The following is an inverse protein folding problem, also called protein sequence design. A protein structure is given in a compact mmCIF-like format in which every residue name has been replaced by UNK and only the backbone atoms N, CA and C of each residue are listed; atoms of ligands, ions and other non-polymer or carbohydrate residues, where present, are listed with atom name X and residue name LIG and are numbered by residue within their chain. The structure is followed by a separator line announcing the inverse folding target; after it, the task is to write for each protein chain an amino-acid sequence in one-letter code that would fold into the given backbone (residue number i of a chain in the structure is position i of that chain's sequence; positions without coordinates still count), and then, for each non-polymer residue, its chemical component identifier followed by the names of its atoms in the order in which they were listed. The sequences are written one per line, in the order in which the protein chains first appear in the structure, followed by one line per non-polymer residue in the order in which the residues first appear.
data_IF_992607395964
#
_entry.id   IF_992607395964
#
_cell.length_a   1.000
_cell.length_b   1.000
_cell.length_c   1.000
_cell.angle_alpha   90.00
_cell.angle_beta   90.00
_cell.angle_gamma   90.00
#
_symmetry.space_group_name_H-M   'P 1'
#
loop_
_entity.id
_entity.type
_entity.pdbx_description
1 polymer ?
#
# COMPACT_ATOMS: atom_id res chain seq x y z
N UNK A 1 53.37 30.31 0.65
CA UNK A 1 53.92 29.04 -0.66
C UNK A 1 53.04 27.82 0.31
N UNK A 2 52.45 27.12 -0.18
CA UNK A 2 51.75 26.28 -0.22
C UNK A 2 50.79 25.38 1.41
N UNK A 3 49.78 26.29 1.16
CA UNK A 3 48.72 25.56 1.72
C UNK A 3 47.49 25.09 0.65
N UNK A 4 47.82 24.22 0.00
CA UNK A 4 46.43 23.92 -0.99
C UNK A 4 46.56 22.63 -1.26
N UNK A 5 47.16 21.64 -0.40
CA UNK A 5 47.18 20.40 -1.27
C UNK A 5 46.39 19.16 -0.72
N UNK A 6 45.23 19.39 0.52
CA UNK A 6 44.44 18.26 1.39
C UNK A 6 42.77 18.67 0.88
N UNK A 7 42.38 18.94 -0.46
CA UNK A 7 40.93 19.14 -0.31
C UNK A 7 40.52 18.61 -1.33
N UNK A 8 40.50 17.37 -2.38
CA UNK A 8 40.00 16.56 -2.98
C UNK A 8 40.01 14.96 -2.84
N UNK A 9 38.82 14.58 -2.19
CA UNK A 9 38.71 13.40 -2.32
C UNK A 9 37.64 13.22 -1.39
N UNK A 10 36.92 14.17 -1.00
CA UNK A 10 34.89 14.08 -1.12
C UNK A 10 34.53 12.92 -2.11
N UNK A 11 33.90 11.51 -1.86
CA UNK A 11 33.55 10.72 -2.64
C UNK A 11 31.66 11.48 -2.57
N UNK A 12 31.50 11.66 -4.04
CA UNK A 12 30.22 12.41 -3.53
C UNK A 12 29.06 11.27 -3.18
N UNK A 13 28.43 11.54 -1.54
CA UNK A 13 27.62 10.68 -1.23
C UNK A 13 26.44 10.97 -2.81
N UNK A 14 25.97 9.44 -3.10
CA UNK A 14 24.83 9.29 -3.42
C UNK A 14 23.79 9.89 -2.57
N UNK A 15 22.93 10.66 -2.61
CA UNK A 15 22.18 11.34 -1.90
C UNK A 15 20.86 10.39 -3.02
N UNK A 16 20.43 8.96 -1.81
CA UNK A 16 19.49 8.61 -2.09
C UNK A 16 18.28 9.02 -2.96
N UNK A 17 17.74 8.56 -3.67
CA UNK A 17 16.71 9.60 -4.83
C UNK A 17 15.65 8.93 -4.08
N UNK A 18 14.56 10.20 -4.11
CA UNK A 18 13.48 9.87 -2.93
C UNK A 18 12.87 9.08 -3.83
N UNK A 19 12.13 7.82 -2.78
CA UNK A 19 11.15 7.25 -2.91
C UNK A 19 10.27 7.03 -3.72
N UNK A 20 9.62 8.55 -3.73
CA UNK A 20 8.44 8.87 -5.00
C UNK A 20 9.02 9.29 -6.50
N UNK A 21 10.51 9.21 -6.34
CA UNK A 21 10.94 9.62 -7.93
C UNK A 21 10.63 8.41 -9.05
N UNK A 22 10.16 8.95 -10.28
CA UNK A 22 9.52 8.32 -10.91
C UNK A 22 10.49 6.98 -11.59
N UNK A 23 12.03 7.41 -11.74
CA UNK A 23 12.81 6.47 -11.78
C UNK A 23 13.07 5.50 -10.89
N UNK A 24 12.80 5.35 -9.39
CA UNK A 24 12.55 4.20 -8.30
C UNK A 24 11.55 3.33 -8.45
N UNK A 25 10.37 4.35 -8.69
CA UNK A 25 9.21 3.80 -9.29
C UNK A 25 9.26 2.71 -10.22
N UNK A 26 9.63 3.04 -11.74
CA UNK A 26 9.94 2.20 -12.90
C UNK A 26 11.00 1.30 -12.72
N UNK A 27 12.14 1.24 -11.57
CA UNK A 27 12.92 0.70 -11.39
C UNK A 27 12.24 -0.72 -10.86
N UNK A 28 11.50 -0.81 -9.43
CA UNK A 28 10.60 -1.46 -8.63
C UNK A 28 9.33 -2.36 -9.65
N UNK A 29 9.00 -1.32 -10.71
CA UNK A 29 7.85 -2.08 -12.20
C UNK A 29 8.56 -2.70 -12.47
N UNK A 30 9.92 -2.78 -12.95
CA UNK A 30 10.59 -3.37 -14.06
C UNK A 30 10.99 -4.63 -13.31
N UNK A 31 11.47 -4.91 -12.38
CA UNK A 31 12.22 -5.73 -11.60
C UNK A 31 11.22 -6.87 -10.90
N UNK A 32 9.81 -6.26 -10.67
CA UNK A 32 8.97 -7.07 -10.22
C UNK A 32 8.36 -7.53 -11.57
N UNK A 33 7.97 -6.81 -12.69
CA UNK A 33 7.64 -7.69 -13.34
C UNK A 33 7.96 -8.51 -14.50
N UNK A 34 9.28 -8.31 -14.35
CA UNK A 34 10.52 -9.06 -15.05
C UNK A 34 10.36 -10.23 -14.14
N UNK A 35 10.60 -10.08 -13.08
CA UNK A 35 10.48 -11.34 -11.85
C UNK A 35 8.90 -12.45 -12.44
N UNK A 36 7.91 -11.44 -12.48
CA UNK A 36 6.81 -12.20 -12.71
C UNK A 36 6.47 -13.15 -14.45
N UNK A 37 7.54 -12.27 -15.29
CA UNK A 37 7.29 -12.93 -16.63
C UNK A 37 8.33 -14.11 -16.86
N UNK A 38 9.75 -13.66 -16.61
CA UNK A 38 11.09 -14.59 -16.74
C UNK A 38 11.16 -15.61 -15.79
N UNK A 39 10.41 -15.92 -14.41
CA UNK A 39 10.36 -16.58 -13.58
C UNK A 39 9.67 -18.01 -13.76
N UNK A 40 8.24 -18.03 -14.65
CA UNK A 40 7.94 -18.78 -15.24
C UNK A 40 8.45 -19.55 -16.27
N UNK A 41 8.99 -18.72 -17.42
CA UNK A 41 10.09 -19.03 -18.22
C UNK A 41 11.29 -19.55 -17.99
N UNK A 42 11.77 -19.56 -16.76
CA UNK A 42 13.24 -20.09 -16.49
C UNK A 42 13.20 -21.47 -15.36
N UNK A 43 12.10 -21.48 -14.76
CA UNK A 43 11.59 -22.43 -14.12
C UNK A 43 11.73 -23.57 -14.79
N UNK A 44 11.30 -24.12 -16.12
CA UNK A 44 11.76 -25.44 -16.60
C UNK A 44 13.29 -25.67 -16.69
N UNK A 45 14.14 -24.35 -17.02
CA UNK A 45 15.46 -24.84 -17.21
C UNK A 45 16.41 -25.00 -15.57
N UNK A 46 15.43 -24.57 -14.54
CA UNK A 46 16.01 -24.71 -13.35
C UNK A 46 15.83 -26.41 -12.96
N UNK A 47 14.40 -27.15 -13.47
CA UNK A 47 14.16 -27.90 -12.41
C UNK A 47 14.79 -28.79 -13.95
N UNK A 48 15.35 -29.09 -15.04
CA UNK A 48 15.84 -30.45 -15.75
C UNK A 48 16.62 -29.90 -16.39
N UNK A 49 17.56 -31.07 -16.64
CA UNK A 49 18.82 -31.19 -17.26
C UNK A 49 18.64 -31.26 -18.70
N UNK A 50 17.79 -32.37 -18.73
CA UNK A 50 17.18 -32.50 -19.84
C UNK A 50 17.02 -31.18 -21.38
N UNK A 51 16.68 -30.57 -20.95
CA UNK A 51 16.42 -28.81 -21.63
C UNK A 51 17.36 -28.01 -21.19
N UNK A 52 18.64 -28.20 -20.39
CA UNK A 52 19.90 -27.48 -20.87
C UNK A 52 20.64 -27.92 -21.97
N UNK A 53 20.91 -29.27 -22.71
CA UNK A 53 21.77 -29.52 -23.66
C UNK A 53 21.87 -28.75 -25.21
N UNK A 54 21.12 -28.17 -25.33
CA UNK A 54 20.39 -27.33 -26.52
C UNK A 54 19.95 -25.47 -25.82
N UNK A 55 20.12 -25.42 -24.27
CA UNK A 55 18.91 -24.40 -23.90
C UNK A 55 19.52 -22.90 -23.99
N UNK A 56 20.91 -22.81 -23.93
CA UNK A 56 21.23 -21.51 -24.47
C UNK A 56 20.51 -20.77 -25.70
N UNK A 57 20.66 -21.29 -26.29
CA UNK A 57 20.10 -20.90 -27.37
C UNK A 57 18.21 -20.54 -27.16
N UNK A 58 17.93 -21.40 -26.25
CA UNK A 58 16.43 -20.95 -26.14
C UNK A 58 16.49 -20.11 -25.01
N UNK A 59 17.13 -19.63 -24.61
CA UNK A 59 17.53 -18.95 -23.18
C UNK A 59 17.88 -17.76 -23.62
N UNK A 60 18.77 -17.55 -24.37
CA UNK A 60 18.97 -16.39 -25.17
C UNK A 60 17.67 -15.77 -25.70
N UNK A 61 17.02 -16.08 -26.65
CA UNK A 61 15.78 -16.17 -27.28
C UNK A 61 14.63 -15.70 -26.36
N UNK A 62 14.50 -16.27 -25.45
CA UNK A 62 13.82 -15.94 -24.05
C UNK A 62 13.82 -14.50 -23.30
N UNK A 63 15.63 -14.42 -22.94
CA UNK A 63 15.93 -13.18 -22.77
C UNK A 63 15.99 -12.03 -23.46
N UNK A 64 16.27 -12.04 -24.76
CA UNK A 64 15.74 -11.31 -25.62
C UNK A 64 14.97 -10.88 -25.74
N UNK A 65 13.71 -11.67 -26.20
CA UNK A 65 12.32 -11.17 -25.99
C UNK A 65 12.02 -10.70 -24.67
N UNK A 66 12.03 -11.10 -23.57
CA UNK A 66 11.47 -10.63 -22.06
C UNK A 66 12.55 -9.39 -21.92
N UNK A 67 13.43 -9.20 -22.24
CA UNK A 67 14.31 -7.59 -21.95
C UNK A 67 14.08 -6.96 -23.02
N UNK A 68 13.29 -7.07 -24.25
CA UNK A 68 13.28 -6.13 -25.16
C UNK A 68 12.71 -4.68 -24.76
N UNK A 69 12.58 -4.24 -25.40
CA UNK A 69 11.41 -2.66 -25.29
C UNK A 69 9.98 -2.99 -25.76
N UNK A 70 10.05 -4.24 -25.99
CA UNK A 70 8.56 -4.97 -26.34
C UNK A 70 8.23 -5.71 -25.53
N UNK A 71 8.79 -6.50 -24.57
CA UNK A 71 8.71 -7.21 -23.46
C UNK A 71 7.67 -6.77 -22.63
N UNK A 72 7.24 -7.63 -21.88
CA UNK A 72 6.28 -7.76 -20.66
C UNK A 72 6.57 -6.47 -19.63
N UNK A 73 7.80 -6.29 -18.97
CA UNK A 73 8.05 -5.87 -18.24
C UNK A 73 8.53 -4.71 -18.51
N UNK A 74 8.90 -4.29 -19.94
CA UNK A 74 9.15 -3.04 -20.39
C UNK A 74 7.58 -2.14 -20.32
N UNK A 75 6.50 -3.09 -21.28
CA UNK A 75 5.12 -2.02 -21.25
C UNK A 75 4.42 -2.25 -19.79
N UNK A 76 4.71 -2.75 -18.72
CA UNK A 76 4.45 -2.86 -17.75
C UNK A 76 4.90 -1.36 -16.57
N UNK A 77 6.20 -1.46 -17.13
CA UNK A 77 6.85 -0.08 -16.56
C UNK A 77 6.83 1.29 -16.87
N UNK A 78 6.10 1.04 -18.49
CA UNK A 78 5.51 2.23 -19.00
C UNK A 78 4.34 2.32 -18.38
N UNK A 79 3.58 1.69 -17.85
CA UNK A 79 2.24 2.08 -18.12
C UNK A 79 2.15 2.54 -16.38
N UNK A 80 3.33 2.03 -15.32
CA UNK A 80 3.11 2.15 -14.33
C UNK A 80 4.36 3.58 -13.74
N UNK A 81 5.28 3.51 -14.49
CA UNK A 81 6.64 4.40 -14.11
C UNK A 81 5.88 5.74 -15.32
N UNK A 82 5.44 5.56 -15.99
CA UNK A 82 5.27 6.62 -17.35
C UNK A 82 4.10 7.64 -16.86
N UNK A 83 3.33 7.03 -15.85
CA UNK A 83 2.35 8.08 -15.07
C UNK A 83 2.93 8.98 -14.46
N UNK A 84 3.82 8.61 -13.67
CA UNK A 84 4.69 9.24 -12.40
C UNK A 84 5.73 10.31 -13.22
N UNK A 85 6.74 9.70 -14.49
CA UNK A 85 6.94 10.48 -15.09
C UNK A 85 6.48 11.89 -16.02
N UNK A 86 5.68 11.52 -16.54
CA UNK A 86 4.73 12.54 -16.98
C UNK A 86 3.60 13.69 -16.22
N UNK A 87 4.05 12.89 -15.30
CA UNK A 87 3.56 13.87 -14.29
C UNK A 87 4.43 14.84 -13.45
N UNK A 88 5.74 14.59 -13.13
CA UNK A 88 6.83 15.13 -13.11
C UNK A 88 7.27 16.37 -14.33
N UNK A 89 7.18 15.86 -15.25
CA UNK A 89 7.54 16.52 -16.63
C UNK A 89 6.21 17.72 -16.49
N UNK A 90 5.03 17.72 -16.36
CA UNK A 90 3.99 18.38 -16.30
C UNK A 90 4.55 19.62 -14.89
N UNK A 91 4.90 18.85 -14.29
CA UNK A 91 5.35 19.72 -12.91
C UNK A 91 6.79 20.56 -13.04
N UNK A 92 7.23 20.06 -14.17
CA UNK A 92 8.75 20.79 -14.49
C UNK A 92 8.18 22.08 -15.31
N UNK A 93 7.42 21.82 -16.10
CA UNK A 93 6.86 22.44 -17.48
C UNK A 93 5.74 23.49 -16.81
N UNK A 94 5.22 23.39 -15.80
CA UNK A 94 4.58 24.89 -14.64
C UNK A 94 5.72 25.68 -14.36
N UNK A 95 6.70 24.83 -13.20
CA UNK A 95 7.91 25.60 -13.06
C UNK A 95 8.54 26.83 -13.50
N UNK A 96 8.92 25.95 -14.38
CA UNK A 96 9.80 26.54 -15.97
C UNK A 96 9.11 28.11 -16.42
N UNK A 97 7.82 28.03 -16.65
CA UNK A 97 6.67 28.97 -17.41
C UNK A 97 6.87 30.01 -16.40
N UNK A 98 6.88 29.98 -14.86
CA UNK A 98 6.87 31.42 -13.82
C UNK A 98 7.76 31.55 -13.97
N UNK A 99 9.41 31.36 -14.59
CA UNK A 99 10.30 32.48 -14.97
C UNK A 99 10.30 32.91 -16.06
N UNK A 100 9.73 32.48 -16.92
CA UNK A 100 9.96 32.56 -18.33
C UNK A 100 8.67 33.94 -18.79
N UNK A 101 8.12 34.55 -17.75
CA UNK A 101 7.07 35.41 -18.80
C UNK A 101 7.73 36.64 -19.14
N UNK A 102 9.16 36.78 -20.16
CA UNK A 102 9.08 37.38 -20.87
C UNK A 102 9.50 37.59 -22.64
N UNK A 103 9.10 36.25 -23.06
CA UNK A 103 8.93 36.26 -24.22
C UNK A 103 7.72 35.23 -24.91
N UNK A 104 7.65 36.10 -26.21
CA UNK A 104 6.19 35.78 -26.57
C UNK A 104 6.68 34.86 -27.80
N UNK A 105 6.01 33.71 -28.08
CA UNK A 105 5.26 33.25 -29.97
C UNK A 105 4.56 32.29 -30.05
N UNK A 106 3.43 32.19 -30.01
CA UNK A 106 2.64 31.36 -30.44
C UNK A 106 1.07 30.99 -29.76
N UNK A 107 0.34 31.86 -30.48
CA UNK A 107 -1.06 31.77 -30.23
C UNK A 107 -2.10 30.79 -29.52
N UNK A 108 -1.34 29.66 -29.96
CA UNK A 108 -2.45 28.18 -30.25
C UNK A 108 -1.61 27.49 -28.86
N UNK A 109 -0.48 27.27 -28.92
CA UNK A 109 0.17 26.83 -27.98
C UNK A 109 -0.47 27.02 -26.40
N UNK A 110 -0.08 28.50 -26.55
CA UNK A 110 -0.21 29.00 -25.38
C UNK A 110 -1.83 29.15 -24.46
N UNK A 111 -2.82 29.26 -25.68
CA UNK A 111 -3.83 28.88 -25.54
C UNK A 111 -4.33 27.11 -25.07
N UNK A 112 -3.53 26.35 -25.37
CA UNK A 112 -3.51 24.68 -24.55
C UNK A 112 -3.13 24.60 -23.83
N UNK A 113 -1.99 25.65 -24.06
CA UNK A 113 -1.03 25.33 -22.27
C UNK A 113 -2.09 26.30 -21.39
N UNK A 114 -2.67 27.28 -20.79
CA UNK A 114 -3.49 27.71 -20.25
C UNK A 114 -5.20 27.07 -20.19
N UNK A 115 -5.33 26.45 -21.19
CA UNK A 115 -6.34 24.88 -20.95
C UNK A 115 -5.48 24.30 -20.04
N UNK A 116 -4.61 23.86 -20.29
CA UNK A 116 -3.82 22.60 -19.25
C UNK A 116 -3.75 22.68 -18.16
N UNK A 117 -3.09 24.13 -18.00
CA UNK A 117 -2.92 24.41 -16.74
C UNK A 117 -3.53 24.79 -15.64
N UNK A 118 -5.22 25.04 -16.40
CA UNK A 118 -6.30 25.54 -15.25
C UNK A 118 -6.92 23.55 -14.82
N UNK A 119 -6.05 22.79 -15.25
CA UNK A 119 -6.55 21.66 -14.81
C UNK A 119 -6.10 21.08 -13.05
N UNK A 120 -7.42 21.22 -12.66
CA UNK A 120 -6.61 20.46 -11.06
C UNK A 120 -5.72 19.27 -11.03
N UNK A 121 -4.48 19.16 -10.18
CA UNK A 121 -3.82 18.39 -9.77
C UNK A 121 -4.26 16.99 -9.78
N UNK A 122 -5.72 16.71 -9.65
CA UNK A 122 -6.56 15.12 -9.51
C UNK A 122 -6.77 14.56 -11.37
N UNK A 123 -6.92 15.61 -11.77
CA UNK A 123 -6.93 15.33 -13.97
C UNK A 123 -5.87 15.26 -14.43
N UNK A 124 -4.95 15.88 -14.05
CA UNK A 124 -3.31 15.87 -14.49
C UNK A 124 -2.94 14.65 -14.02
N UNK A 125 -3.09 13.88 -12.67
CA UNK A 125 -2.92 12.59 -12.64
C UNK A 125 -3.42 11.46 -13.44
N UNK A 126 -4.86 11.59 -13.56
CA UNK A 126 -5.72 10.82 -14.67
C UNK A 126 -4.81 11.07 -15.55
N UNK A 127 -5.20 11.72 -16.50
CA UNK A 127 -4.81 12.01 -17.61
C UNK A 127 -3.31 11.61 -18.27
N UNK A 128 -2.04 11.92 -16.86
CA UNK A 128 -0.73 11.27 -17.33
C UNK A 128 -1.21 9.28 -16.86
N UNK A 129 -2.21 8.89 -16.04
CA UNK A 129 -2.07 7.52 -15.72
C UNK A 129 -2.91 6.78 -17.39
N UNK A 130 -3.87 7.42 -17.84
CA UNK A 130 -4.24 7.08 -19.06
C UNK A 130 -3.49 6.93 -20.23
N UNK A 131 -2.99 8.43 -20.47
CA UNK A 131 -1.78 8.34 -22.00
C UNK A 131 -0.52 7.54 -21.42
N UNK A 132 -0.19 7.38 -20.31
CA UNK A 132 0.56 6.27 -19.81
C UNK A 132 0.50 4.56 -20.24
N UNK A 133 -0.94 4.45 -19.97
CA UNK A 133 -1.44 3.19 -20.06
C UNK A 133 -1.88 2.95 -21.69
N UNK A 134 -2.37 3.83 -22.17
CA UNK A 134 -2.44 3.91 -23.72
C UNK A 134 -1.27 3.18 -24.42
N UNK A 135 -0.38 4.22 -24.28
CA UNK A 135 1.07 3.93 -24.85
C UNK A 135 1.51 2.38 -24.80
N UNK A 136 1.87 1.77 -23.56
CA UNK A 136 1.82 0.51 -23.09
C UNK A 136 0.84 -0.38 -23.86
N UNK A 137 -0.70 0.43 -24.60
CA UNK A 137 -1.06 -1.02 -24.94
C UNK A 137 -0.88 -0.80 -26.45
N UNK A 138 0.11 -0.02 -26.97
CA UNK A 138 0.51 0.48 -28.24
C UNK A 138 1.84 0.04 -28.64
N UNK A 139 2.73 -0.18 -27.20
CA UNK A 139 3.87 -1.06 -27.77
C UNK A 139 3.22 -2.58 -27.82
N UNK A 140 2.67 -2.67 -26.50
CA UNK A 140 2.42 -4.23 -27.10
C UNK A 140 1.08 -4.96 -28.26
N UNK A 141 0.41 -3.96 -29.04
CA UNK A 141 0.25 -3.92 -29.81
C UNK A 141 0.71 -4.31 -31.42
N UNK A 142 1.59 -3.86 -30.91
CA UNK A 142 3.14 -3.62 -32.17
C UNK A 142 3.73 -4.68 -32.25
N UNK A 143 3.35 -5.71 -31.57
CA UNK A 143 4.50 -6.74 -31.42
C UNK A 143 3.45 -8.12 -32.00
N UNK A 144 2.08 -7.30 -32.43
CA UNK A 144 1.25 -8.50 -32.87
C UNK A 144 1.58 -9.09 -34.40
N UNK A 145 1.83 -8.35 -35.20
CA UNK A 145 2.05 -8.35 -36.40
C UNK A 145 3.48 -8.61 -36.93
N UNK A 146 4.49 -9.27 -36.14
CA UNK A 146 5.51 -10.13 -36.10
C UNK A 146 5.54 -11.77 -35.61
N UNK A 147 4.80 -12.00 -34.72
CA UNK A 147 5.18 -13.19 -34.75
C UNK A 147 4.03 -14.39 -35.19
N UNK A 148 4.26 -15.19 -35.93
CA UNK A 148 3.77 -16.61 -36.48
C UNK A 148 3.77 -17.25 -35.35
N UNK A 149 2.72 -18.22 -35.45
CA UNK A 149 1.95 -19.14 -34.43
C UNK A 149 3.29 -20.74 -34.04
N UNK A 150 4.28 -20.41 -33.08
CA UNK A 150 5.18 -21.58 -32.86
C UNK A 150 4.89 -22.46 -32.01
N UNK A 151 4.06 -23.60 -31.95
CA UNK A 151 4.59 -24.74 -30.93
C UNK A 151 4.20 -24.57 -29.39
N UNK A 152 3.27 -25.16 -29.15
CA UNK A 152 2.50 -25.21 -27.43
C UNK A 152 4.29 -26.14 -27.24
N UNK A 153 4.47 -26.11 -25.78
CA UNK A 153 4.74 -26.79 -25.09
C UNK A 153 3.60 -27.55 -23.65
N UNK A 154 3.37 -28.02 -23.45
CA UNK A 154 2.54 -28.91 -22.40
C UNK A 154 2.71 -28.81 -20.92
N UNK A 155 2.67 -28.04 -20.28
CA UNK A 155 3.02 -28.15 -18.86
C UNK A 155 2.37 -29.00 -17.72
N UNK A 156 3.15 -30.13 -17.53
CA UNK A 156 2.62 -31.02 -16.66
C UNK A 156 2.18 -31.03 -15.10
N UNK A 157 0.94 -29.96 -15.15
CA UNK A 157 0.37 -29.70 -13.80
C UNK A 157 -0.75 -29.76 -13.59
N UNK A 158 -2.04 -30.45 -14.65
CA UNK A 158 -3.12 -30.00 -14.51
C UNK A 158 -4.14 -31.58 -14.74
N UNK A 159 -4.29 -32.24 -13.46
CA UNK A 159 -5.02 -33.41 -12.95
C UNK A 159 -5.69 -33.57 -14.44
N UNK A 160 -6.05 -34.94 -14.85
CA UNK A 160 -6.56 -35.77 -15.70
C UNK A 160 -8.26 -35.89 -15.84
N UNK A 161 -8.65 -35.13 -16.01
CA UNK A 161 -10.07 -35.61 -16.09
C UNK A 161 -10.60 -35.87 -16.94
N UNK A 162 -11.24 -36.93 -17.20
CA UNK A 162 -11.23 -37.95 -18.40
C UNK A 162 -12.03 -37.25 -19.43
N UNK A 163 -11.26 -38.17 -20.78
CA UNK A 163 -11.68 -37.45 -21.80
C UNK A 163 -12.97 -38.53 -22.23
N UNK A 164 -14.06 -37.64 -23.24
CA UNK A 164 -14.99 -37.76 -24.05
C UNK A 164 -15.09 -36.11 -24.60
N UNK A 165 -14.42 -35.26 -24.79
CA UNK A 165 -15.19 -33.96 -25.27
C UNK A 165 -14.19 -33.49 -27.10
N UNK A 166 -15.19 -33.74 -27.60
CA UNK A 166 -14.34 -33.35 -29.02
C UNK A 166 -13.87 -32.11 -29.07
N UNK A 167 -12.14 -32.56 -30.08
CA UNK A 167 -11.50 -31.60 -30.10
C UNK A 167 -11.87 -29.91 -30.58
N UNK A 168 -12.76 -29.87 -31.09
CA UNK A 168 -13.37 -28.56 -31.45
C UNK A 168 -13.89 -27.93 -30.14
N UNK A 169 -14.50 -28.46 -29.41
CA UNK A 169 -15.05 -27.42 -28.36
C UNK A 169 -14.14 -26.63 -27.26
N UNK A 170 -13.05 -27.85 -26.88
CA UNK A 170 -11.72 -27.38 -26.26
C UNK A 170 -10.95 -26.27 -26.86
N UNK A 171 -10.92 -25.88 -28.21
CA UNK A 171 -10.09 -24.75 -28.53
C UNK A 171 -10.84 -23.55 -28.64
N UNK A 172 -11.98 -23.66 -28.01
CA UNK A 172 -12.65 -22.63 -27.94
C UNK A 172 -12.56 -21.72 -26.30
N UNK A 173 -11.69 -22.91 -25.26
CA UNK A 173 -12.59 -22.39 -24.02
C UNK A 173 -11.45 -22.11 -23.21
N UNK A 174 -9.70 -21.76 -23.50
CA UNK A 174 -8.93 -21.15 -23.35
C UNK A 174 -7.60 -20.10 -24.18
N UNK A 175 -8.22 -19.22 -24.20
CA UNK A 175 -7.65 -18.36 -24.80
C UNK A 175 -8.01 -17.19 -23.83
N UNK A 176 -7.13 -16.75 -22.89
CA UNK A 176 -7.16 -15.83 -22.29
C UNK A 176 -6.41 -14.34 -22.75
N UNK A 177 -7.81 -13.88 -23.11
CA UNK A 177 -7.58 -12.59 -24.34
C UNK A 177 -6.81 -11.86 -23.46
N UNK A 178 -5.45 -11.89 -24.01
CA UNK A 178 -4.38 -10.61 -23.61
C UNK A 178 -5.22 -9.12 -22.95
N UNK A 179 -6.23 -8.96 -23.83
CA UNK A 179 -6.79 -7.64 -23.84
C UNK A 179 -7.49 -7.29 -22.89
N UNK A 180 -8.36 -8.39 -22.39
CA UNK A 180 -9.12 -8.78 -20.95
C UNK A 180 -7.96 -8.31 -19.85
N UNK A 181 -6.94 -8.52 -20.03
CA UNK A 181 -5.85 -8.35 -18.48
C UNK A 181 -5.34 -6.87 -18.87
N UNK A 182 -4.96 -5.93 -20.08
CA UNK A 182 -4.66 -4.72 -20.11
C UNK A 182 -6.16 -3.82 -19.78
N UNK A 183 -7.07 -4.04 -19.98
CA UNK A 183 -8.49 -3.57 -19.73
C UNK A 183 -8.54 -3.69 -18.04
N UNK A 184 -8.30 -4.82 -17.78
CA UNK A 184 -8.34 -4.66 -16.37
C UNK A 184 -6.91 -3.70 -15.58
N UNK A 185 -6.18 -3.80 -16.10
CA UNK A 185 -4.94 -2.67 -15.73
C UNK A 185 -5.49 -1.55 -15.70
N UNK A 186 -6.51 -1.10 -16.77
CA UNK A 186 -6.68 0.57 -17.06
C UNK A 186 -7.79 0.42 -16.03
N UNK A 187 -8.49 -0.80 -15.67
CA UNK A 187 -9.84 -0.66 -14.96
C UNK A 187 -9.52 0.13 -13.51
N UNK A 188 -8.42 -0.77 -12.97
CA UNK A 188 -7.77 -1.34 -11.64
C UNK A 188 -7.14 0.49 -11.79
N UNK A 189 -6.27 1.06 -12.15
CA UNK A 189 -6.19 2.11 -12.50
C UNK A 189 -7.00 3.45 -12.53
N UNK A 190 -7.80 3.39 -13.34
CA UNK A 190 -8.76 4.04 -13.80
C UNK A 190 -9.32 4.31 -11.87
N UNK A 191 -9.72 3.13 -11.11
CA UNK A 191 -10.63 2.97 -10.36
C UNK A 191 -9.62 3.58 -9.19
N UNK A 192 -8.52 2.76 -9.60
CA UNK A 192 -7.64 3.85 -8.04
C UNK A 192 -7.55 5.11 -8.06
N UNK A 193 -7.45 5.64 -9.24
CA UNK A 193 -7.62 7.27 -9.60
C UNK A 193 -8.71 7.77 -9.28
N UNK A 194 -9.96 7.24 -9.25
CA UNK A 194 -10.85 7.75 -8.87
C UNK A 194 -11.40 7.59 -7.13
N UNK A 195 -10.71 6.46 -6.84
CA UNK A 195 -10.86 5.88 -5.36
C UNK A 195 -10.38 7.03 -4.70
N UNK A 196 -9.08 7.49 -5.58
CA UNK A 196 -8.27 8.58 -4.67
C UNK A 196 -8.78 9.47 -4.27
N UNK A 197 -9.39 10.36 -5.75
CA UNK A 197 -10.17 11.32 -5.85
C UNK A 197 -11.36 11.15 -4.58
N UNK A 198 -12.19 10.17 -4.48
CA UNK A 198 -13.26 10.16 -4.17
C UNK A 198 -12.99 10.42 -2.35
N UNK A 199 -11.75 9.62 -2.22
CA UNK A 199 -11.02 10.14 -0.64
C UNK A 199 -10.66 11.44 -0.44
N UNK A 200 -10.14 11.68 -1.70
CA UNK A 200 -9.49 13.13 -0.96
C UNK A 200 -10.92 14.42 -0.84
N UNK A 201 -12.32 13.98 -0.85
CA UNK A 201 -13.30 14.50 -1.06
C UNK A 201 -14.23 14.01 0.22
N UNK A 202 -13.52 12.82 1.25
CA UNK A 202 -14.36 12.57 1.87
C UNK A 202 -15.01 13.58 2.80
N UNK A 203 -16.23 14.13 3.13
CA UNK A 203 -16.71 15.23 4.77
C UNK A 203 -15.97 15.11 5.42
N UNK A 204 -15.63 16.69 6.46
CA UNK A 204 -15.03 16.76 7.03
C UNK A 204 -15.56 16.03 8.09
N UNK A 205 -16.75 16.27 8.46
CA UNK A 205 -17.98 15.47 9.12
C UNK A 205 -17.30 14.20 9.60
N UNK A 206 -17.24 13.62 8.31
CA UNK A 206 -17.17 11.75 8.11
C UNK A 206 -15.39 11.24 9.05
N UNK A 207 -14.43 12.20 8.45
CA UNK A 207 -13.02 12.03 8.88
C UNK A 207 -13.23 12.55 9.96
N UNK A 208 -13.58 13.57 10.69
CA UNK A 208 -13.44 13.84 11.66
C UNK A 208 -14.15 12.49 13.15
N UNK A 209 -15.15 12.18 12.89
CA UNK A 209 -15.75 10.52 12.82
C UNK A 209 -15.41 9.65 12.78
N UNK A 210 -14.73 9.45 11.49
CA UNK A 210 -13.18 8.35 11.80
C UNK A 210 -12.15 7.96 12.93
N UNK A 211 -11.57 9.85 12.82
CA UNK A 211 -10.92 9.46 13.87
C UNK A 211 -11.20 9.83 15.34
N UNK A 212 -12.17 10.14 15.74
CA UNK A 212 -12.70 10.02 17.13
C UNK A 212 -12.82 8.54 17.21
N UNK A 213 -13.53 7.70 16.48
CA UNK A 213 -13.55 6.23 16.99
C UNK A 213 -12.42 5.67 16.37
N UNK A 214 -11.34 5.96 15.67
CA UNK A 214 -9.94 5.31 15.89
C UNK A 214 -8.85 5.55 17.21
N UNK A 215 -9.89 6.51 17.83
CA UNK A 215 -9.21 6.67 19.04
C UNK A 215 -7.53 7.00 19.11
N UNK A 216 -6.62 7.01 18.34
CA UNK A 216 -4.82 7.12 17.91
C UNK A 216 -4.84 8.66 18.16
N UNK A 217 -3.98 8.81 19.23
CA UNK A 217 -2.87 9.97 19.01
C UNK A 217 -2.16 10.46 17.26
N UNK A 218 -2.45 11.82 16.79
CA UNK A 218 -2.47 12.45 15.81
C UNK A 218 -0.99 12.54 15.50
N UNK A 219 -0.09 12.76 16.46
CA UNK A 219 1.37 12.54 16.92
C UNK A 219 1.67 11.22 16.29
N UNK A 220 1.35 10.47 16.78
CA UNK A 220 1.68 8.89 16.61
C UNK A 220 1.33 8.50 15.02
N UNK A 221 0.30 9.28 14.62
CA UNK A 221 -0.33 9.12 13.35
C UNK A 221 1.27 10.12 11.84
N UNK A 222 1.51 11.02 12.82
CA UNK A 222 2.29 12.02 12.17
C UNK A 222 3.82 11.58 12.29
N UNK A 223 4.34 10.55 13.37
CA UNK A 223 5.22 9.78 13.24
C UNK A 223 5.78 8.79 12.45
N UNK A 224 3.71 8.03 12.23
CA UNK A 224 4.41 7.08 11.14
C UNK A 224 4.22 7.58 9.49
N UNK A 225 4.14 9.12 9.42
CA UNK A 225 3.85 9.45 7.93
C UNK A 225 5.48 9.67 7.92
N UNK A 226 6.17 10.22 9.01
CA UNK A 226 7.76 10.72 9.20
C UNK A 226 8.18 9.62 9.04
N UNK A 227 7.98 8.29 9.75
CA UNK A 227 9.01 7.00 9.10
C UNK A 227 8.85 7.01 7.52
N UNK A 228 7.71 6.77 6.97
CA UNK A 228 7.04 7.10 5.54
C UNK A 228 7.82 7.58 4.70
N UNK A 229 7.78 8.94 4.79
CA UNK A 229 8.54 10.12 4.53
C UNK A 229 10.31 9.81 4.26
N UNK A 230 10.74 9.21 5.71
CA UNK A 230 12.23 9.17 6.48
C UNK A 230 12.53 10.53 6.60
N UNK A 231 11.64 11.32 7.35
CA UNK A 231 11.69 12.20 7.85
C UNK A 231 11.88 11.95 9.42
N UNK A 232 11.77 10.82 9.76
CA UNK A 232 12.07 10.01 11.47
C UNK A 232 12.38 8.78 11.03
N UNK A 233 13.73 7.82 11.47
CA UNK A 233 13.93 6.69 11.37
C UNK A 233 14.70 6.49 13.32
N UNK A 234 14.79 5.46 13.16
CA UNK A 234 15.15 4.55 14.42
C UNK A 234 16.57 3.85 14.03
N UNK A 235 16.76 3.91 12.80
CA UNK A 235 18.17 3.18 12.33
C UNK A 235 19.22 4.57 12.31
N UNK A 236 18.47 5.90 11.79
CA UNK A 236 19.66 7.01 11.91
C UNK A 236 19.90 7.89 13.17
N UNK A 237 18.53 7.88 13.97
CA UNK A 237 18.39 8.46 15.36
C UNK A 237 17.69 9.74 15.03
N UNK A 238 17.40 9.78 14.07
CA UNK A 238 17.27 11.03 13.87
C UNK A 238 15.11 11.60 13.63
N UNK A 239 14.87 12.79 14.01
CA UNK A 239 13.38 13.19 13.61
C UNK A 239 13.73 14.20 13.48
N UNK A 240 12.83 14.92 12.31
CA UNK A 240 12.43 16.35 11.75
C UNK A 240 12.11 17.24 13.08
N UNK A 241 11.22 16.36 13.66
CA UNK A 241 10.43 17.07 14.65
C UNK A 241 10.80 16.51 15.95
N UNK A 242 11.80 17.26 17.18
CA UNK A 242 12.59 16.15 17.66
C UNK A 242 11.92 15.45 18.96
N UNK A 243 10.78 16.60 19.14
CA UNK A 243 9.74 16.09 20.69
C UNK A 243 8.18 15.77 20.04
N UNK A 244 8.28 15.12 18.99
CA UNK A 244 7.11 14.90 18.22
C UNK A 244 6.48 13.72 19.26
N UNK A 245 7.70 12.52 19.09
CA UNK A 245 6.70 11.08 20.22
C UNK A 245 7.13 11.41 21.44
N UNK A 246 8.14 12.23 21.79
CA UNK A 246 8.63 12.64 22.99
C UNK A 246 7.30 12.81 23.84
N UNK A 247 6.79 14.05 22.98
CA UNK A 247 5.54 15.25 23.61
C UNK A 247 4.70 13.73 23.77
N UNK A 248 3.96 12.90 23.23
CA UNK A 248 3.48 11.45 23.63
C UNK A 248 3.35 11.54 24.85
N UNK A 249 4.23 10.90 25.16
CA UNK A 249 5.38 9.72 26.53
C UNK A 249 5.06 11.18 27.49
N UNK A 250 5.20 12.16 27.45
CA UNK A 250 4.70 13.68 28.69
C UNK A 250 3.15 13.62 28.98
N UNK A 251 2.59 13.39 27.96
CA UNK A 251 0.71 13.59 27.84
C UNK A 251 0.43 12.22 28.09
N UNK A 252 1.26 10.77 28.37
CA UNK A 252 0.60 10.01 28.97
C UNK A 252 1.37 9.75 30.19
N UNK A 253 2.05 10.85 30.92
CA UNK A 253 2.91 10.57 32.22
C UNK A 253 3.86 9.38 32.19
N UNK A 254 4.36 9.53 30.50
CA UNK A 254 5.48 8.45 31.08
C UNK A 254 6.63 9.52 30.75
N UNK A 255 8.03 8.64 31.08
CA UNK A 255 9.48 9.24 31.11
C UNK A 255 9.07 10.10 29.64
N UNK A 256 9.79 11.17 28.67
CA UNK A 256 10.15 12.00 27.66
C UNK A 256 11.21 10.98 27.07
N UNK A 257 11.95 10.44 27.42
CA UNK A 257 12.97 9.10 26.78
C UNK A 257 12.68 8.07 26.23
N UNK A 258 11.32 7.79 26.76
CA UNK A 258 10.46 6.87 25.90
C UNK A 258 10.09 6.74 24.41
N UNK A 259 10.07 8.40 23.88
CA UNK A 259 9.60 8.77 22.68
C UNK A 259 10.99 9.30 21.63
N UNK A 260 12.32 9.71 22.93
CA UNK A 260 13.56 10.32 21.97
C UNK A 260 13.90 8.92 20.95
N UNK A 261 14.05 9.22 19.57
CA UNK A 261 14.51 8.82 18.50
C UNK A 261 16.13 8.43 18.81
N UNK A 262 16.88 9.25 19.58
CA UNK A 262 18.22 8.90 20.07
C UNK A 262 18.36 7.75 20.65
N UNK A 263 17.25 7.52 21.44
CA UNK A 263 17.34 6.73 23.03
C UNK A 263 16.86 4.99 22.52
N UNK A 264 15.90 5.25 21.54
CA UNK A 264 14.87 3.89 21.11
C UNK A 264 15.73 2.73 20.14
N UNK A 265 15.69 1.73 20.25
CA UNK A 265 16.78 0.86 19.86
C UNK A 265 16.11 0.55 18.42
N UNK A 266 16.38 0.36 17.41
CA UNK A 266 15.70 0.14 16.03
C UNK A 266 15.51 -1.03 15.80
N UNK A 267 16.33 -1.97 16.30
CA UNK A 267 16.37 -3.35 16.58
C UNK A 267 15.85 -4.18 17.38
N UNK A 268 15.70 -5.51 17.45
CA UNK A 268 15.71 -6.03 18.65
C UNK A 268 17.39 -6.88 19.29
N UNK A 269 16.76 -7.83 20.09
CA UNK A 269 18.10 -8.67 20.62
C UNK A 269 18.40 -7.77 21.73
N UNK A 270 19.88 -8.85 22.04
CA UNK A 270 20.57 -8.14 23.70
C UNK A 270 20.50 -6.87 23.94
N UNK A 271 21.31 -6.13 22.79
CA UNK A 271 21.70 -4.58 22.93
C UNK A 271 20.37 -4.04 23.55
N UNK A 272 19.38 -4.27 22.74
CA UNK A 272 17.40 -3.55 22.80
C UNK A 272 17.28 -3.91 24.25
N UNK A 273 17.63 -5.16 24.97
CA UNK A 273 16.97 -5.32 25.99
C UNK A 273 17.98 -4.77 27.14
N UNK A 274 19.25 -4.28 27.20
CA UNK A 274 19.91 -3.41 27.96
C UNK A 274 19.49 -1.69 28.14
N UNK A 275 19.19 -1.24 26.87
CA UNK A 275 18.20 0.02 26.15
C UNK A 275 16.79 0.00 27.13
N UNK A 276 16.11 -0.95 27.20
CA UNK A 276 15.04 -1.66 27.31
C UNK A 276 15.18 -1.33 29.14
N UNK A 277 16.15 -1.96 29.89
CA UNK A 277 16.36 -1.91 31.05
C UNK A 277 16.79 -0.18 31.49
N UNK A 278 17.15 0.55 30.69
CA UNK A 278 18.07 1.37 31.17
C UNK A 278 16.81 2.64 31.17
N UNK A 279 16.17 2.21 30.22
CA UNK A 279 14.84 3.28 29.92
C UNK A 279 13.59 2.95 30.84
N UNK A 280 13.67 1.78 31.58
CA UNK A 280 13.11 1.32 32.83
C UNK A 280 11.36 0.70 32.14
N UNK A 281 11.48 0.37 30.51
CA UNK A 281 10.69 -0.30 29.96
C UNK A 281 10.66 -1.87 29.98
N UNK A 282 8.92 -2.60 30.57
CA UNK A 282 9.31 -3.64 30.91
C UNK A 282 8.35 -4.34 29.71
N UNK A 283 8.15 -5.79 29.55
CA UNK A 283 7.98 -6.57 28.80
C UNK A 283 8.32 -6.58 27.18
N UNK A 284 9.23 -5.80 26.86
CA UNK A 284 10.35 -5.71 25.48
C UNK A 284 11.47 -6.27 25.74
N UNK A 285 11.57 -7.74 25.87
CA UNK A 285 12.58 -8.62 26.08
C UNK A 285 12.88 -9.11 24.54
N UNK A 286 14.28 -8.63 23.78
CA UNK A 286 13.91 -8.89 22.16
C UNK A 286 13.29 -7.97 21.49
N UNK A 287 12.66 -7.18 21.60
CA UNK A 287 12.23 -5.96 20.60
C UNK A 287 12.85 -4.67 20.63
N UNK A 288 12.78 -3.73 19.40
CA UNK A 288 13.03 -3.09 19.21
C UNK A 288 12.04 -1.97 19.12
N UNK A 289 11.76 -0.19 18.44
CA UNK A 289 10.82 0.54 17.88
C UNK A 289 10.21 0.74 19.42
N UNK A 290 9.14 1.48 19.53
CA UNK A 290 8.37 2.35 19.94
C UNK A 290 7.36 1.40 21.18
N UNK A 291 7.58 1.89 22.58
CA UNK A 291 6.49 1.14 23.47
C UNK A 291 4.84 1.04 23.23
N UNK A 292 4.72 -0.21 23.88
CA UNK A 292 3.33 -0.83 23.30
C UNK A 292 2.46 0.50 23.88
N UNK A 293 2.84 0.97 25.02
CA UNK A 293 2.51 2.04 26.31
C UNK A 293 1.92 3.46 25.33
N UNK A 294 3.14 3.62 24.32
CA UNK A 294 3.12 4.83 23.28
C UNK A 294 1.90 4.76 22.20
N UNK A 295 1.90 3.42 21.85
CA UNK A 295 1.50 3.20 20.62
C UNK A 295 0.12 2.86 21.25
N UNK A 296 -0.22 2.41 22.24
CA UNK A 296 -1.84 2.24 22.51
C UNK A 296 -2.51 3.29 23.29
N UNK A 297 -1.88 4.20 23.59
CA UNK A 297 -2.05 5.66 24.20
C UNK A 297 -2.50 5.33 25.20
N UNK A 298 -4.23 6.05 25.78
CA UNK A 298 -4.49 5.92 26.96
C UNK A 298 -5.69 5.04 27.36
N UNK A 299 -5.71 4.37 26.43
CA UNK A 299 -6.75 3.06 25.95
C UNK A 299 -6.29 2.04 27.14
N UNK A 300 -5.10 1.48 26.67
CA UNK A 300 -4.32 0.45 27.88
C UNK A 300 -3.30 1.35 27.90
N UNK A 301 -2.33 0.56 28.98
CA UNK A 301 -0.82 0.56 28.86
C UNK A 301 -0.24 -0.71 27.84
N UNK A 302 0.68 -1.21 28.58
CA UNK A 302 1.62 -1.81 27.71
C UNK A 302 0.86 -3.77 27.10
N UNK A 303 -0.66 -3.26 27.45
CA UNK A 303 -1.06 -4.92 26.87
C UNK A 303 -2.29 -4.55 25.60
N UNK A 304 -1.35 -5.66 24.75
CA UNK A 304 -2.08 -5.25 23.58
C UNK A 304 -3.22 -6.13 23.18
N UNK A 305 -3.32 -7.37 23.57
CA UNK A 305 -4.85 -8.28 23.88
C UNK A 305 -6.08 -7.24 24.50
N UNK A 306 -5.35 -6.63 25.72
CA UNK A 306 -6.58 -5.42 26.02
C UNK A 306 -6.68 -4.42 25.37
N UNK A 307 -5.34 -3.79 24.33
CA UNK A 307 -5.59 -3.02 23.99
C UNK A 307 -6.59 -3.18 22.34
N UNK A 308 -6.55 -4.26 21.99
CA UNK A 308 -7.66 -5.03 20.95
C UNK A 308 -8.97 -5.22 21.27
N UNK A 309 -9.27 -5.52 22.42
CA UNK A 309 -10.08 -5.88 23.23
C UNK A 309 -11.40 -4.95 23.63
N UNK A 310 -10.71 -3.55 24.18
CA UNK A 310 -11.28 -2.77 24.60
C UNK A 310 -11.58 -1.85 23.18
N UNK A 311 -10.47 -1.58 22.40
CA UNK A 311 -10.98 -0.95 21.02
C UNK A 311 -12.24 -1.68 20.24
N UNK A 312 -12.02 -2.60 19.89
CA UNK A 312 -13.24 -3.65 19.49
C UNK A 312 -14.40 -3.71 20.71
N UNK A 313 -14.64 -3.25 21.82
CA UNK A 313 -15.78 -3.65 22.30
C UNK A 313 -16.23 -1.64 22.30
N UNK A 314 -15.74 -0.44 22.12
CA UNK A 314 -15.57 0.52 22.18
C UNK A 314 -15.88 1.05 20.91
N UNK A 315 -15.31 -0.16 19.90
CA UNK A 315 -15.88 0.43 18.22
C UNK A 315 -17.61 -0.43 17.99
N UNK A 316 -17.88 -1.05 18.60
CA UNK A 316 -19.05 -2.07 18.68
C UNK A 316 -19.99 -1.19 19.61
N UNK A 317 -19.64 -0.39 20.72
CA UNK A 317 -20.77 0.30 21.11
C UNK A 317 -20.88 1.79 20.61
N UNK A 318 -20.07 2.44 19.98
CA UNK A 318 -20.14 3.30 19.06
C UNK A 318 -20.94 2.89 17.90
N UNK A 319 -20.62 1.70 17.26
CA UNK A 319 -21.73 1.27 16.10
C UNK A 319 -23.07 1.08 16.32
N UNK A 320 -23.78 0.75 17.56
CA UNK A 320 -24.71 0.00 18.18
C UNK A 320 -25.51 1.82 18.27
N UNK A 321 -24.74 2.60 18.88
CA UNK A 321 -24.94 4.08 19.22
C UNK A 321 -25.41 4.71 17.65
N UNK A 322 -24.84 4.85 16.33
CA UNK A 322 -25.40 4.96 15.33
C UNK A 322 -26.28 4.24 14.69
N UNK A 323 -26.18 3.36 14.55
CA UNK A 323 -27.28 2.42 13.73
C UNK A 323 -28.44 1.94 14.47
N UNK A 324 -28.65 2.05 16.27
CA UNK A 324 -29.66 1.65 16.61
C UNK A 324 -30.66 3.13 16.00
N UNK A 325 -30.40 4.36 15.97
CA UNK A 325 -31.13 5.18 15.38
C UNK A 325 -31.59 5.06 13.80
N UNK A 326 -30.71 5.12 13.91
CA UNK A 326 -30.90 5.16 11.75
C UNK A 326 -32.22 3.47 11.67
N UNK A 327 -31.80 2.61 11.95
CA UNK A 327 -32.63 1.36 12.02
C UNK A 327 -33.84 1.69 12.61
N UNK A 328 -34.08 2.08 13.66
CA UNK A 328 -35.46 1.84 14.57
C UNK A 328 -36.24 3.41 14.30
N UNK A 329 -35.52 4.60 14.22
CA UNK A 329 -36.09 5.91 14.07
C UNK A 329 -37.51 5.59 12.89
N UNK A 330 -37.23 5.27 11.76
CA UNK A 330 -38.30 5.28 10.70
C UNK A 330 -39.27 4.35 10.77
N UNK A 331 -38.76 3.11 11.41
CA UNK A 331 -40.06 2.36 11.81
C UNK A 331 -40.56 2.49 13.40
N UNK A 332 -40.18 3.56 14.20
CA UNK A 332 -41.23 4.11 15.06
C UNK A 332 -41.70 5.47 14.70
N UNK A 333 -41.70 5.97 13.48
CA UNK A 333 -42.47 7.01 13.22
C UNK A 333 -43.25 6.49 11.77
N UNK A 334 -43.37 5.63 11.19
CA UNK A 334 -44.20 5.36 10.22
C UNK A 334 -44.83 3.72 10.59
N UNK A 335 -44.68 3.01 11.61
CA UNK A 335 -44.97 2.07 11.92
C UNK A 335 -44.98 1.64 13.20
N UNK A 336 -45.11 2.18 14.30
CA UNK A 336 -44.99 2.04 15.51
C UNK A 336 -45.22 -0.03 16.18
N UNK A 337 -46.25 0.05 15.42
CA UNK A 337 -46.93 -1.24 16.03
C UNK A 337 -46.26 -2.61 15.21
N UNK A 338 -45.34 -2.02 14.27
CA UNK A 338 -44.42 -3.29 13.46
C UNK A 338 -43.32 -3.27 14.35
N UNK A 339 -42.84 -2.94 15.52
CA UNK A 339 -42.17 -2.96 16.56
C UNK A 339 -42.60 -4.32 18.00
N UNK A 340 -43.42 -4.12 17.81
CA UNK A 340 -44.16 -5.29 19.08
C UNK A 340 -44.49 -6.53 18.13
N UNK A 341 -44.16 -6.73 17.02
CA UNK A 341 -44.03 -8.36 16.74
C UNK A 341 -42.34 -8.69 16.38
N UNK A 342 -42.55 -9.67 17.23
CA UNK A 342 -41.05 -10.10 17.60
C UNK A 342 -40.33 -10.50 17.11
N UNK A 343 -40.45 -11.06 15.30
CA UNK A 343 -40.30 -11.65 14.34
C UNK A 343 -39.32 -10.39 13.77
N UNK A 344 -40.02 -9.24 13.45
CA UNK A 344 -39.55 -8.15 13.04
C UNK A 344 -38.30 -7.43 13.77
N UNK A 345 -38.37 -6.93 15.13
CA UNK A 345 -37.95 -6.57 15.82
C UNK A 345 -36.48 -7.39 15.99
N UNK A 346 -36.48 -9.06 16.20
CA UNK A 346 -35.33 -9.81 16.29
C UNK A 346 -34.74 -9.43 14.97
N UNK A 347 -35.15 -9.32 13.76
CA UNK A 347 -34.62 -9.20 12.36
C UNK A 347 -34.16 -7.88 12.00
N UNK A 348 -34.75 -6.70 12.83
CA UNK A 348 -34.09 -5.33 12.73
C UNK A 348 -32.53 -5.50 13.90
N UNK A 349 -32.92 -5.80 15.39
CA UNK A 349 -31.80 -6.25 15.86
C UNK A 349 -30.31 -6.73 15.14
N UNK A 350 -31.01 -8.01 14.72
CA UNK A 350 -29.86 -9.03 14.10
C UNK A 350 -28.84 -8.14 13.13
N UNK A 351 -29.74 -7.34 11.94
CA UNK A 351 -29.30 -6.29 11.06
C UNK A 351 -28.25 -5.44 11.37
N UNK A 352 -28.87 -4.96 13.14
CA UNK A 352 -27.88 -3.47 13.17
C UNK A 352 -27.06 -4.60 14.14
N UNK A 353 -26.81 -6.12 14.96
CA UNK A 353 -25.92 -6.29 15.83
C UNK A 353 -24.60 -6.83 14.87
N UNK A 354 -24.97 -7.06 13.57
CA UNK A 354 -24.19 -8.11 12.40
C UNK A 354 -23.62 -6.46 12.30
N UNK A 355 -24.22 -5.95 11.80
CA UNK A 355 -23.33 -4.35 10.95
C UNK A 355 -22.62 -3.48 12.19
N UNK A 356 -22.81 -3.79 13.71
CA UNK A 356 -21.53 -3.19 14.52
C UNK A 356 -20.49 -4.00 14.89
N UNK A 357 -21.02 -5.67 14.81
CA UNK A 357 -19.78 -6.29 14.68
C UNK A 357 -18.72 -6.66 13.67
N UNK A 358 -19.63 -6.49 12.48
CA UNK A 358 -18.24 -5.54 11.47
C UNK A 358 -17.24 -4.67 11.39
N UNK A 359 -17.76 -3.77 12.35
CA UNK A 359 -16.87 -2.74 12.77
C UNK A 359 -16.15 -3.16 13.97
N UNK A 360 -16.64 -3.90 14.55
CA UNK A 360 -15.68 -4.39 16.16
C UNK A 360 -14.99 -5.12 15.69
N UNK A 361 -15.10 -5.94 14.62
CA UNK A 361 -14.34 -6.83 14.43
C UNK A 361 -12.91 -6.50 13.22
N UNK A 362 -13.40 -5.38 12.39
CA UNK A 362 -12.87 -4.69 11.57
C UNK A 362 -11.71 -3.28 12.68
N UNK A 363 -11.93 -3.26 13.92
CA UNK A 363 -11.30 -2.58 14.48
C UNK A 363 -10.12 -3.27 15.45
N UNK A 364 -10.74 -4.57 15.85
CA UNK A 364 -10.13 -5.15 16.68
C UNK A 364 -9.04 -6.28 16.31
N UNK A 365 -9.49 -6.62 14.61
CA UNK A 365 -8.52 -7.32 13.61
C UNK A 365 -7.14 -6.40 13.33
N UNK A 366 -6.76 -4.80 13.19
CA UNK A 366 -6.44 -4.20 13.01
C UNK A 366 -5.23 -3.87 13.60
N UNK A 367 -5.94 -3.70 14.99
CA UNK A 367 -5.02 -4.16 16.01
C UNK A 367 -4.24 -5.09 16.54
N UNK A 368 -4.57 -6.60 16.63
CA UNK A 368 -4.20 -7.50 16.43
C UNK A 368 -3.32 -7.78 15.68
N UNK A 369 -2.87 -7.21 14.32
CA UNK A 369 -2.53 -7.62 13.19
C UNK A 369 -1.54 -6.59 13.10
N UNK A 370 -1.62 -5.61 14.08
CA UNK A 370 -0.35 -4.42 14.26
C UNK A 370 0.46 -5.12 15.40
N UNK A 371 -0.22 -5.11 16.51
CA UNK A 371 0.27 -5.88 16.95
C UNK A 371 1.18 -7.11 17.16
N UNK A 372 0.65 -7.96 16.12
CA UNK A 372 1.60 -9.61 16.17
C UNK A 372 2.63 -9.28 15.26
N UNK A 373 2.70 -7.92 14.47
CA UNK A 373 3.69 -7.61 13.40
C UNK A 373 5.02 -7.21 14.20
N UNK A 374 4.79 -6.02 14.59
CA UNK A 374 5.87 -5.04 15.63
C UNK A 374 6.22 -5.60 17.17
N UNK A 375 5.39 -6.54 17.56
CA UNK A 375 5.37 -6.80 19.46
C UNK A 375 5.29 -8.34 19.44
N UNK A 376 4.48 -8.75 19.08
CA UNK A 376 3.80 -10.50 19.82
C UNK A 376 4.79 -11.22 18.72
N UNK A 377 5.05 -11.14 18.10
CA UNK A 377 5.16 -12.61 16.75
C UNK A 377 6.39 -11.78 16.12
N UNK A 378 6.13 -11.20 14.44
CA UNK A 378 6.99 -10.53 13.43
C UNK A 378 8.31 -9.98 14.32
N UNK A 379 8.49 -8.91 14.70
CA UNK A 379 9.75 -8.39 15.20
C UNK A 379 10.14 -9.34 16.26
N UNK A 380 9.28 -10.75 17.14
CA UNK A 380 10.26 -11.00 17.65
C UNK A 380 11.07 -12.56 17.09
N UNK A 381 10.59 -12.69 16.16
CA UNK A 381 10.81 -13.77 15.20
C UNK A 381 11.79 -13.13 14.48
N UNK A 382 12.33 -12.10 13.72
CA UNK A 382 13.05 -11.67 12.71
C UNK A 382 14.04 -9.95 13.85
N UNK A 383 14.40 -10.14 14.60
CA UNK A 383 15.25 -8.97 15.70
C UNK A 383 15.95 -8.31 14.73
N UNK A 384 16.55 -9.27 13.66
CA UNK A 384 17.31 -8.62 12.68
C UNK A 384 16.92 -7.50 11.82
N UNK A 385 15.44 -6.97 11.94
CA UNK A 385 15.02 -6.67 11.28
C UNK A 385 14.62 -5.02 11.92
N UNK A 386 14.77 -3.61 10.89
CA UNK A 386 14.83 -2.64 12.35
C UNK A 386 13.09 -2.16 11.91
N UNK A 387 13.29 -1.42 13.21
CA UNK A 387 11.74 -0.91 13.45
C UNK A 387 11.10 -0.10 12.18
N UNK A 388 12.54 0.68 11.57
CA UNK A 388 11.80 1.67 9.94
C UNK A 388 11.12 0.86 9.28
N UNK A 389 11.36 -0.61 9.27
CA UNK A 389 10.14 -1.65 8.42
C UNK A 389 8.80 -1.70 9.04
N UNK A 390 9.27 -1.95 10.17
CA UNK A 390 8.22 -2.84 10.99
C UNK A 390 7.00 -1.62 11.10
N UNK A 391 7.40 -0.20 11.85
CA UNK A 391 5.95 0.79 11.62
C UNK A 391 6.43 1.64 10.32
N UNK A 392 6.96 1.16 9.26
CA UNK A 392 7.13 1.80 7.71
C UNK A 392 5.70 1.28 7.11
N UNK A 393 5.63 1.74 5.91
CA UNK A 393 4.46 1.53 4.81
C UNK A 393 4.27 0.45 4.25
N UNK A 394 5.53 -0.57 4.76
CA UNK A 394 5.20 -1.93 4.28
C UNK A 394 5.13 -3.26 5.58
N UNK A 395 4.80 -2.57 6.74
CA UNK A 395 5.30 -3.35 8.14
C UNK A 395 3.44 -3.58 8.48
N UNK A 396 3.26 -3.61 9.77
CA UNK A 396 2.04 -3.71 11.07
C UNK A 396 0.93 -2.99 10.25
N UNK A 397 1.18 -1.57 9.63
CA UNK A 397 -0.15 -1.00 9.17
C UNK A 397 -0.37 -2.11 7.72
N UNK A 398 0.88 -2.04 6.87
CA UNK A 398 0.16 -3.00 5.82
C UNK A 398 -0.53 -4.53 5.95
N UNK A 399 0.05 -5.31 6.91
CA UNK A 399 -0.94 -6.28 7.28
C UNK A 399 -2.13 -6.11 7.96
N UNK A 400 -1.86 -5.33 8.94
CA UNK A 400 -3.28 -4.67 9.75
C UNK A 400 -4.18 -4.31 8.07
N UNK A 401 -3.88 -3.46 7.57
CA UNK A 401 -5.12 -3.32 6.11
C UNK A 401 -5.61 -4.81 5.78
N UNK A 402 -4.59 -5.53 5.42
CA UNK A 402 -4.78 -6.27 4.69
C UNK A 402 -5.88 -7.40 5.74
N UNK A 403 -5.47 -7.69 7.04
CA UNK A 403 -6.03 -8.57 7.82
C UNK A 403 -7.37 -8.04 7.83
N UNK A 404 -7.99 -7.01 8.50
CA UNK A 404 -8.81 -5.77 8.70
C UNK A 404 -10.15 -5.81 7.36
N UNK A 405 -10.03 -6.05 6.39
CA UNK A 405 -10.47 -5.83 5.18
C UNK A 405 -11.32 -7.53 5.07
N UNK A 406 -10.93 -8.32 5.69
CA UNK A 406 -11.41 -9.46 6.49
C UNK A 406 -12.75 -9.64 6.82
N UNK A 407 -12.84 -8.36 7.49
CA UNK A 407 -14.14 -8.37 8.45
C UNK A 407 -15.17 -8.43 7.32
N UNK A 408 -15.13 -7.89 6.34
CA UNK A 408 -16.39 -7.36 5.13
C UNK A 408 -16.96 -9.05 4.73
N UNK A 409 -16.57 -10.14 5.50
CA UNK A 409 -17.30 -11.34 5.39
C UNK A 409 -18.60 -11.28 6.55
N UNK A 410 -18.41 -10.46 7.48
CA UNK A 410 -19.49 -10.28 8.31
C UNK A 410 -20.90 -9.53 7.77
N UNK A 411 -20.45 -8.65 7.15
CA UNK A 411 -21.66 -8.09 6.47
C UNK A 411 -22.55 -9.07 5.07
N UNK A 412 -23.50 -8.41 5.46
CA UNK A 412 -24.63 -9.24 3.92
C UNK A 412 -24.04 -9.23 2.65
N UNK A 413 -24.10 -10.38 2.10
CA UNK A 413 -23.79 -9.97 0.81
C UNK A 413 -24.14 -9.16 -0.54
N UNK A 414 -25.21 -8.79 -0.04
CA UNK A 414 -26.41 -8.03 -0.87
C UNK A 414 -25.37 -6.07 0.05
N UNK A 415 -24.45 -6.31 0.69
CA UNK A 415 -24.01 -4.50 0.72
C UNK A 415 -22.52 -4.43 0.83
N UNK A 416 -22.30 -5.56 0.22
CA UNK A 416 -20.82 -6.17 -0.14
C UNK A 416 -20.08 -5.17 -1.40
N UNK A 417 -21.21 -4.41 -2.16
CA UNK A 417 -20.74 -3.62 -3.40
C UNK A 417 -20.82 -4.74 -4.69
#
# INVERSE_FOLDING_TARGET
MDSDAKKCLKRPASHPVPRDHPLQISLRTYALSLSLSLGPALFPFLTSAKLRRNGVARLKKILRRELGMSGFAFAMTVAVGGGATLRRLWDLLDTKTADDTGWASDTELTKIRDRLSSLTSSHRTFIANVLSSLLAITLFHSRRSRVHPSHRVDIPLTLPLSDTASPQLQRARIRPSITLDLTLLLLVRAMDSLFQMAISRLPRSYNKWIMTLANIDVRLLEALRAIRSGAWSYRRHVSVQPDLVSSISRTLGYPSAWGDPALLPAYGGVQANAVWKTLGVRGRNGLGGLPCELVHGTVTGGSCTANATIRGAQAFVEALALYLPVHFLPILLTRPRALLQAPRLLRTTLSVLRSASFLSAFVSSIWVAVCLTRTLFLARLFPWISHDFWDGPFGCTFVGSLVCGGSIWIEEGRRRG
#
